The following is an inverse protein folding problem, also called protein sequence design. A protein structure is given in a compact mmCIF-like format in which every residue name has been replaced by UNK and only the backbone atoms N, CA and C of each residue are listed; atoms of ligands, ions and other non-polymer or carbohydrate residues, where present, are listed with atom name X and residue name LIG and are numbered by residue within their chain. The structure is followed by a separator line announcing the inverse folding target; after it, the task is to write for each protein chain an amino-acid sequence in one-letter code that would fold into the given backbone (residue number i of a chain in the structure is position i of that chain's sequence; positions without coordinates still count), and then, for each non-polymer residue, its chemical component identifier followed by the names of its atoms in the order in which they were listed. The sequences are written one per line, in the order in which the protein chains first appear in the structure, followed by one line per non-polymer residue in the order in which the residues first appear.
data_IF_330868182027
#
_entry.id   IF_330868182027
#
_cell.length_a   1.000
_cell.length_b   1.000
_cell.length_c   1.000
_cell.angle_alpha   90.00
_cell.angle_beta   90.00
_cell.angle_gamma   90.00
#
_symmetry.space_group_name_H-M   'P 1'
#
loop_
_entity.id
_entity.type
_entity.pdbx_description
1 polymer ?
#
# COMPACT_ATOMS: atom_id res chain seq x y z
N UNK A 1 13.58 -16.20 -5.12
CA UNK A 1 12.66 -16.94 -5.44
C UNK A 1 11.54 -15.63 -5.62
N UNK A 2 10.96 -15.34 -6.50
CA UNK A 2 10.57 -14.29 -7.02
C UNK A 2 9.10 -14.78 -7.02
N UNK A 3 8.18 -13.85 -6.31
CA UNK A 3 7.25 -13.82 -6.75
C UNK A 3 6.31 -13.10 -7.70
N UNK A 4 5.58 -14.31 -8.14
CA UNK A 4 4.90 -14.31 -10.03
C UNK A 4 3.47 -13.50 -8.82
N UNK A 5 4.15 -12.22 -10.19
CA UNK A 5 2.69 -11.27 -10.03
C UNK A 5 1.21 -12.07 -10.69
N UNK A 6 0.44 -12.33 -10.55
CA UNK A 6 -0.87 -12.54 -11.36
C UNK A 6 -1.22 -10.99 -11.99
N UNK A 7 -0.73 -11.33 -13.59
CA UNK A 7 -0.90 -10.20 -14.10
C UNK A 7 -2.31 -9.73 -14.94
N UNK A 8 -3.04 -11.07 -14.49
CA UNK A 8 -4.44 -11.22 -15.09
C UNK A 8 -5.67 -10.46 -14.62
N UNK A 9 -5.33 -9.55 -13.09
CA UNK A 9 -5.59 -9.33 -11.89
C UNK A 9 -6.03 -7.77 -12.16
N UNK A 10 -5.03 -7.03 -12.76
CA UNK A 10 -4.85 -5.58 -13.11
C UNK A 10 -6.10 -4.86 -13.72
N UNK A 11 -6.20 -5.42 -14.83
CA UNK A 11 -7.38 -5.20 -16.15
C UNK A 11 -8.87 -5.21 -15.69
N UNK A 12 -8.85 -6.41 -14.73
CA UNK A 12 -10.64 -6.94 -14.56
C UNK A 12 -11.17 -6.21 -13.79
N UNK A 13 -10.49 -5.30 -12.96
CA UNK A 13 -11.67 -4.50 -12.03
C UNK A 13 -12.11 -5.58 -11.09
N UNK A 14 -11.25 -6.71 -11.10
CA UNK A 14 -11.35 -7.03 -9.61
C UNK A 14 -10.37 -7.06 -7.99
N UNK A 15 -11.20 -6.08 -7.78
CA UNK A 15 -9.64 -5.11 -7.20
C UNK A 15 -10.12 -5.93 -5.65
N UNK A 16 -11.52 -6.82 -5.35
CA UNK A 16 -11.42 -7.79 -4.29
C UNK A 16 -10.49 -8.78 -4.10
N UNK A 17 -9.40 -9.59 -5.04
CA UNK A 17 -8.75 -10.41 -5.53
C UNK A 17 -7.04 -9.68 -4.89
N UNK A 18 -6.81 -8.11 -5.49
CA UNK A 18 -5.76 -7.57 -5.12
C UNK A 18 -5.50 -7.50 -3.67
N UNK A 19 -6.76 -6.99 -3.01
CA UNK A 19 -6.99 -6.96 -1.50
C UNK A 19 -6.45 -8.23 -0.62
N UNK A 20 -7.16 -9.51 -1.59
CA UNK A 20 -7.16 -11.02 -0.99
C UNK A 20 -5.28 -11.26 -1.32
N UNK A 21 -4.31 -11.16 -1.90
CA UNK A 21 -3.24 -11.11 -2.39
C UNK A 21 -2.32 -10.23 -1.18
N UNK A 22 -2.90 -8.97 -0.72
CA UNK A 22 -1.87 -8.08 0.02
C UNK A 22 -2.53 -8.59 1.60
N UNK A 23 -3.40 -9.51 2.08
CA UNK A 23 -3.24 -9.97 3.25
C UNK A 23 -2.62 -11.01 4.03
N UNK A 24 -1.92 -11.93 2.54
CA UNK A 24 -0.98 -12.76 3.16
C UNK A 24 0.43 -12.23 3.59
N UNK A 25 0.55 -11.29 2.84
CA UNK A 25 1.86 -10.43 2.96
C UNK A 25 2.07 -9.19 4.33
N UNK A 26 0.87 -8.69 4.97
CA UNK A 26 0.22 -8.10 5.67
C UNK A 26 0.06 -9.37 7.17
N UNK A 27 0.38 -9.90 6.78
CA UNK A 27 -0.40 -10.88 8.36
C UNK A 27 0.99 -10.68 9.37
N UNK A 28 2.45 -10.74 8.79
CA UNK A 28 3.38 -10.26 9.68
C UNK A 28 3.20 -8.95 10.50
N UNK A 29 2.57 -7.70 9.87
CA UNK A 29 2.32 -6.57 10.34
C UNK A 29 1.38 -6.48 11.22
N UNK A 30 0.05 -7.54 11.63
CA UNK A 30 -1.36 -7.60 12.27
C UNK A 30 -0.86 -8.41 13.33
N UNK A 31 -0.02 -9.93 13.13
CA UNK A 31 0.83 -10.56 14.39
C UNK A 31 1.57 -9.69 15.34
N UNK A 32 2.55 -8.97 14.49
CA UNK A 32 3.63 -7.39 14.99
C UNK A 32 2.16 -6.99 15.78
N UNK A 33 1.68 -6.33 15.38
CA UNK A 33 1.09 -5.13 16.18
C UNK A 33 0.20 -5.81 17.40
N UNK A 34 -0.77 -6.67 17.40
CA UNK A 34 -1.15 -7.75 18.20
C UNK A 34 -0.07 -8.20 18.78
N UNK A 35 1.06 -8.74 19.63
CA UNK A 35 1.99 -9.18 20.07
C UNK A 35 2.60 -8.09 20.73
N UNK A 36 2.85 -6.62 20.11
CA UNK A 36 3.24 -5.22 20.29
C UNK A 36 2.24 -4.95 21.44
N UNK A 37 1.19 -5.61 21.14
CA UNK A 37 0.25 -4.52 22.48
C UNK A 37 -0.17 -2.95 22.01
N UNK A 38 -0.81 -2.47 22.78
CA UNK A 38 -1.31 -0.80 22.52
C UNK A 38 -0.68 -0.01 22.83
N UNK A 39 0.45 -0.10 23.52
CA UNK A 39 1.13 0.74 24.03
C UNK A 39 2.43 0.94 23.40
N UNK A 40 2.66 -0.01 22.36
CA UNK A 40 3.55 -0.37 21.22
C UNK A 40 3.09 -0.15 19.94
N UNK A 41 1.42 -0.71 19.64
CA UNK A 41 1.34 -0.50 18.21
C UNK A 41 0.40 0.66 18.15
N UNK A 42 0.62 2.12 17.35
CA UNK A 42 -1.03 2.72 17.86
C UNK A 42 -2.10 2.69 16.59
N UNK A 43 -1.75 1.35 16.24
CA UNK A 43 -3.44 0.84 15.00
C UNK A 43 -3.37 -0.59 16.03
N UNK A 44 -3.04 -0.84 17.00
CA UNK A 44 -3.49 -1.99 17.59
C UNK A 44 -5.31 -2.29 17.58
N UNK A 45 -5.37 -3.71 17.28
CA UNK A 45 -6.51 -4.38 17.96
C UNK A 45 -6.04 -5.62 18.87
N UNK A 46 -7.16 -6.07 19.57
CA UNK A 46 -7.11 -7.68 20.02
C UNK A 46 -6.79 -9.00 19.05
N UNK A 47 -7.17 -8.74 17.87
CA UNK A 47 -6.95 -9.76 16.91
C UNK A 47 -6.48 -9.27 15.72
N UNK A 48 -5.84 -10.17 14.92
CA UNK A 48 -5.26 -9.82 13.78
C UNK A 48 -6.54 -9.79 12.42
N UNK A 49 -7.31 -10.42 12.82
CA UNK A 49 -8.56 -10.00 11.69
C UNK A 49 -9.51 -8.98 12.19
N UNK A 50 -9.13 -8.26 13.33
CA UNK A 50 -9.66 -6.78 13.60
C UNK A 50 -8.31 -5.79 13.09
N UNK A 51 -7.81 -6.07 13.15
CA UNK A 51 -6.60 -5.01 12.60
C UNK A 51 -6.61 -4.78 10.81
N UNK A 52 -6.80 -6.29 10.24
CA UNK A 52 -7.37 -6.19 8.66
C UNK A 52 -8.20 -5.70 8.69
N UNK A 53 -9.29 -5.88 8.83
CA UNK A 53 -10.97 -5.62 8.95
C UNK A 53 -10.80 -3.54 8.99
N UNK A 54 -9.92 -3.49 10.09
CA UNK A 54 -10.07 -2.24 10.25
C UNK A 54 -8.80 -1.13 9.17
N UNK A 55 -8.19 -1.71 8.63
CA UNK A 55 -7.30 -1.55 7.30
C UNK A 55 -7.64 -1.76 5.81
N UNK A 56 -8.92 -2.56 6.04
CA UNK A 56 -9.66 -2.56 4.27
C UNK A 56 -10.61 -1.54 4.72
N UNK A 57 -11.36 -1.28 5.42
CA UNK A 57 -12.22 -0.04 6.21
C UNK A 57 -11.61 1.42 5.13
N UNK A 58 -10.28 1.39 5.60
CA UNK A 58 -9.53 2.52 5.18
C UNK A 58 -9.45 2.76 3.99
N UNK A 59 -9.24 1.07 3.18
CA UNK A 59 -8.72 1.59 2.01
C UNK A 59 -10.72 1.73 1.34
N UNK A 60 -11.43 0.93 1.76
CA UNK A 60 -13.13 1.19 1.42
C UNK A 60 -13.06 3.11 1.24
N UNK A 61 -12.73 3.42 2.35
CA UNK A 61 -13.41 4.84 2.80
C UNK A 61 -12.21 5.15 1.13
N UNK A 62 -11.09 5.58 0.78
CA UNK A 62 -10.07 5.86 -0.06
C UNK A 62 -10.38 6.43 -1.25
N UNK A 63 -11.50 4.73 -1.42
CA UNK A 63 -11.83 4.80 -3.01
C UNK A 63 -12.82 5.52 -3.41
N UNK A 64 -13.57 6.35 -2.24
CA UNK A 64 -14.81 7.27 -2.07
C UNK A 64 -14.30 8.70 -1.91
N UNK A 65 -13.01 8.72 -1.23
CA UNK A 65 -12.87 10.19 -0.42
C UNK A 65 -11.19 9.91 0.03
N UNK A 66 -10.40 9.82 -1.25
CA UNK A 66 -8.98 10.39 -1.18
C UNK A 66 -8.37 11.75 -0.09
N UNK A 67 -7.72 11.53 1.03
CA UNK A 67 -6.93 12.56 1.67
C UNK A 67 -5.93 13.39 1.27
N UNK A 68 -6.65 14.77 0.60
CA UNK A 68 -5.70 16.01 0.53
C UNK A 68 -4.58 16.19 1.46
N UNK A 69 -2.96 16.25 0.97
CA UNK A 69 -2.09 16.07 2.10
C UNK A 69 -1.54 17.26 1.41
N UNK A 70 -1.76 18.84 2.67
CA UNK A 70 -1.30 20.15 2.06
C UNK A 70 -0.01 20.31 3.33
N UNK A 71 1.07 20.54 3.16
CA UNK A 71 1.54 20.79 3.71
C UNK A 71 2.84 22.14 3.06
N UNK A 72 3.29 23.12 4.05
CA UNK A 72 4.44 24.08 3.33
C UNK A 72 5.85 23.56 2.49
N UNK A 73 5.94 22.38 2.54
CA UNK A 73 6.99 21.53 1.56
C UNK A 73 6.37 20.72 0.39
N UNK A 74 5.16 20.22 0.82
CA UNK A 74 4.60 19.00 -0.32
C UNK A 74 3.37 19.03 -0.18
N UNK A 75 2.69 18.78 -1.54
CA UNK A 75 1.26 18.58 -1.87
C UNK A 75 1.17 17.55 -2.05
N UNK A 76 0.12 16.70 -1.76
CA UNK A 76 -0.30 15.69 -2.56
C UNK A 76 -1.77 14.96 -2.18
N UNK A 77 -2.20 14.02 -2.80
CA UNK A 77 -3.26 13.31 -2.15
C UNK A 77 -3.27 11.54 -2.05
N UNK A 78 -3.76 11.18 -0.92
CA UNK A 78 -3.57 9.57 -0.43
C UNK A 78 -4.47 9.16 -0.83
N UNK A 79 -4.45 7.95 -1.84
CA UNK A 79 -5.67 6.99 -2.31
C UNK A 79 -4.93 5.65 -1.85
N UNK A 80 -6.10 5.15 -2.71
CA UNK A 80 -5.52 3.57 -2.62
C UNK A 80 -4.28 3.30 -3.23
N UNK A 81 -3.52 3.75 -4.30
CA UNK A 81 -2.54 3.23 -4.88
C UNK A 81 -1.03 4.02 -3.55
N UNK A 82 -0.78 5.12 -3.17
CA UNK A 82 -0.04 5.91 -2.40
C UNK A 82 -0.61 5.11 -0.91
N UNK A 83 -1.78 4.33 -0.72
CA UNK A 83 -1.75 3.51 1.03
C UNK A 83 -0.94 2.00 0.49
N UNK A 84 -1.37 1.78 -0.39
CA UNK A 84 -0.67 0.03 -1.11
C UNK A 84 1.21 0.49 -1.15
N UNK A 85 1.33 1.50 -2.01
CA UNK A 85 2.79 1.45 -1.86
C UNK A 85 3.26 1.75 -0.52
N UNK A 86 2.76 2.52 0.65
CA UNK A 86 3.23 3.00 1.70
C UNK A 86 3.31 1.56 2.62
N UNK A 87 2.22 0.62 2.04
CA UNK A 87 1.94 -0.60 3.21
C UNK A 87 3.49 -1.52 2.00
N UNK A 88 3.57 -1.10 0.94
CA UNK A 88 4.90 -2.35 0.48
C UNK A 88 6.10 -2.00 1.18
N UNK A 89 6.34 -0.57 1.25
CA UNK A 89 7.59 0.33 1.60
C UNK A 89 7.56 -0.21 3.10
N UNK A 90 6.66 -0.50 3.65
CA UNK A 90 6.67 -0.64 5.05
C UNK A 90 7.38 -2.37 5.27
N UNK A 91 6.72 -3.14 4.72
CA UNK A 91 6.95 -4.98 4.72
C UNK A 91 8.28 -4.85 4.36
N UNK A 92 9.35 -3.94 3.31
CA UNK A 92 10.33 -4.06 3.11
C UNK A 92 11.20 -4.11 3.88
N UNK A 93 11.28 -3.02 4.94
CA UNK A 93 11.95 -2.39 6.18
C UNK A 93 11.05 -3.23 7.85
N UNK A 94 10.52 -3.69 7.80
CA UNK A 94 9.16 -3.93 9.34
C UNK A 94 10.01 -3.26 10.59
N UNK A 95 10.80 -3.52 10.96
CA UNK A 95 11.53 -3.44 12.19
C UNK A 95 11.41 -1.53 12.20
N UNK A 96 11.66 -0.71 11.31
CA UNK A 96 11.99 0.72 11.23
C UNK A 96 10.40 1.25 10.70
N UNK A 97 9.72 0.85 10.14
CA UNK A 97 8.43 1.13 9.90
C UNK A 97 6.95 0.86 9.88
N UNK A 98 6.99 -0.29 10.93
CA UNK A 98 5.28 -0.62 11.03
C UNK A 98 4.96 -0.31 11.87
N UNK A 99 5.46 0.55 13.29
CA UNK A 99 5.41 1.25 14.10
C UNK A 99 5.04 3.35 13.26
N UNK A 100 5.23 3.48 12.43
CA UNK A 100 5.31 4.88 11.74
C UNK A 100 3.67 4.15 10.43
N UNK A 101 4.17 2.96 9.98
CA UNK A 101 2.68 2.57 9.19
C UNK A 101 1.53 2.51 10.08
N UNK A 102 1.55 1.86 11.72
CA UNK A 102 0.39 1.80 13.00
C UNK A 102 -0.21 3.25 12.93
N UNK A 103 1.15 4.24 12.90
CA UNK A 103 0.65 5.53 13.17
C UNK A 103 0.15 6.23 12.39
N UNK A 104 0.42 5.75 10.74
CA UNK A 104 0.04 6.70 9.83
C UNK A 104 -1.53 6.24 9.49
N UNK A 105 -1.71 5.02 9.66
CA UNK A 105 -3.25 4.02 9.52
C UNK A 105 -4.32 5.10 10.79
N UNK A 106 -3.89 5.13 11.81
CA UNK A 106 -4.49 5.96 13.01
C UNK A 106 -4.61 7.58 12.35
N UNK A 107 -3.72 8.29 11.58
CA UNK A 107 -3.67 9.74 11.28
C UNK A 107 -4.48 9.22 10.10
N UNK A 108 -4.45 8.66 9.27
CA UNK A 108 -4.96 8.11 8.12
C UNK A 108 -6.87 8.41 7.89
N UNK A 109 -7.07 7.26 9.14
CA UNK A 109 -8.66 7.45 9.34
C UNK A 109 -8.91 8.57 10.14
N UNK A 110 -8.85 9.14 10.48
CA UNK A 110 -8.65 10.73 10.92
C UNK A 110 -8.77 11.51 9.80
N UNK A 111 -8.13 11.52 8.73
CA UNK A 111 -8.24 12.76 7.35
C UNK A 111 -6.65 13.48 7.52
N UNK A 112 -5.73 12.56 7.93
CA UNK A 112 -4.63 13.29 7.96
C UNK A 112 -3.69 12.03 7.14
N UNK A 113 -3.54 12.34 5.84
CA UNK A 113 -2.71 11.75 5.11
C UNK A 113 -0.85 11.53 5.03
N UNK A 114 -0.57 12.87 5.76
CA UNK A 114 0.83 13.20 5.94
C UNK A 114 1.72 11.92 6.06
N UNK A 115 1.53 11.19 7.13
CA UNK A 115 2.42 10.08 7.73
C UNK A 115 2.59 9.28 5.68
N UNK A 116 1.05 8.32 5.84
CA UNK A 116 1.54 7.38 4.82
C UNK A 116 1.52 8.52 3.18
N UNK A 117 1.57 9.08 3.21
CA UNK A 117 1.98 10.52 1.96
C UNK A 117 3.80 10.44 2.22
N UNK A 118 4.60 10.55 3.68
CA UNK A 118 5.91 10.57 3.50
C UNK A 118 6.35 9.18 3.53
N UNK A 119 5.96 8.14 3.33
CA UNK A 119 6.21 6.38 3.17
C UNK A 119 6.61 6.25 2.14
N UNK A 120 5.79 7.04 0.97
CA UNK A 120 5.93 6.95 -0.07
C UNK A 120 7.38 7.85 -0.47
N UNK A 121 7.83 8.18 -0.16
CA UNK A 121 8.77 9.37 -0.32
C UNK A 121 10.57 8.30 -0.39
N UNK A 122 10.29 7.38 0.35
CA UNK A 122 10.89 6.04 0.53
C UNK A 122 11.44 5.67 -0.96
N UNK A 123 10.46 5.42 -1.64
CA UNK A 123 10.38 4.80 -3.16
C UNK A 123 10.27 5.98 -4.45
N UNK A 124 10.43 7.13 -3.93
CA UNK A 124 9.98 8.15 -4.61
C UNK A 124 11.86 8.86 -5.19
N UNK A 125 12.80 8.30 -6.47
CA UNK A 125 13.95 8.88 -6.84
C UNK A 125 13.43 9.92 -6.51
N UNK A 126 14.39 10.87 -6.20
CA UNK A 126 14.40 12.48 -6.03
C UNK A 126 14.03 12.80 -7.34
N UNK A 127 13.03 13.90 -7.19
CA UNK A 127 12.34 14.86 -8.09
C UNK A 127 13.11 14.64 -9.98
N UNK A 128 13.29 13.44 -10.37
CA UNK A 128 13.86 13.07 -11.00
C UNK A 128 12.48 11.98 -12.20
N UNK A 129 12.02 12.19 -12.83
CA UNK A 129 10.90 11.94 -13.38
C UNK A 129 11.89 10.11 -13.91
N UNK A 130 11.09 9.24 -13.20
CA UNK A 130 11.57 7.80 -13.08
C UNK A 130 10.81 7.10 -14.61
N UNK A 131 11.29 7.16 -15.54
CA UNK A 131 10.32 6.25 -16.61
C UNK A 131 10.28 5.26 -16.29
N UNK A 132 11.56 4.31 -15.20
CA UNK A 132 11.06 2.55 -15.27
C UNK A 132 9.47 2.27 -15.38
N UNK A 133 8.60 3.18 -14.64
CA UNK A 133 7.16 2.54 -14.87
C UNK A 133 6.27 2.83 -16.41
N UNK A 134 7.29 3.61 -17.31
CA UNK A 134 6.64 3.45 -18.68
C UNK A 134 7.67 2.59 -19.76
N UNK A 135 8.56 2.38 -19.17
CA UNK A 135 9.56 1.38 -19.73
C UNK A 135 8.82 -0.44 -19.25
N UNK A 136 8.57 -0.68 -18.00
CA UNK A 136 7.65 -1.49 -17.52
C UNK A 136 6.22 -2.09 -18.65
N UNK A 137 5.51 -0.89 -18.29
CA UNK A 137 4.23 -0.77 -19.71
C UNK A 137 4.81 -1.37 -20.86
N UNK A 138 5.98 -0.73 -21.46
CA UNK A 138 6.35 -0.73 -22.82
C UNK A 138 6.56 -1.97 -23.03
N UNK A 139 7.24 -2.86 -21.73
CA UNK A 139 8.11 -4.34 -22.07
C UNK A 139 6.86 -5.10 -21.44
N UNK A 140 5.80 -4.71 -21.04
CA UNK A 140 4.38 -5.62 -20.86
C UNK A 140 3.84 -5.76 -21.99
N UNK A 141 3.35 -4.52 -22.80
CA UNK A 141 2.61 -4.86 -23.99
C UNK A 141 3.51 -5.48 -24.90
N UNK A 142 4.60 -5.38 -24.86
CA UNK A 142 5.58 -6.44 -25.99
C UNK A 142 5.17 -7.59 -25.51
N UNK A 143 5.38 -8.23 -24.80
CA UNK A 143 5.23 -9.34 -24.09
C UNK A 143 3.91 -10.36 -24.05
N UNK A 144 3.27 -9.31 -24.21
CA UNK A 144 1.63 -10.02 -24.37
C UNK A 144 1.26 -9.95 -26.16
N UNK A 145 1.61 -10.21 -26.70
CA UNK A 145 1.88 -11.24 -27.90
C UNK A 145 2.41 -12.24 -28.66
N UNK A 146 1.50 -13.73 -27.97
CA UNK A 146 2.31 -14.72 -28.08
C UNK A 146 0.76 -15.65 -28.32
N UNK A 147 -0.57 -14.95 -28.71
CA UNK A 147 -1.36 -15.88 -29.61
C UNK A 147 -1.84 -15.48 -30.57
N UNK A 148 -1.81 -15.56 -31.57
CA UNK A 148 -2.42 -15.34 -32.74
C UNK A 148 -1.31 -15.44 -34.05
N UNK A 149 -1.04 -16.87 -34.49
CA UNK A 149 -0.70 -17.38 -35.69
C UNK A 149 -1.01 -18.88 -35.69
N UNK A 150 -2.45 -18.34 -36.51
CA UNK A 150 -2.70 -19.66 -37.16
C UNK A 150 -3.18 -19.04 -38.35
#
# INVERSE_FOLDING_TARGET
LPGVADIDGYYSGDWRNAVIDTEEDLQSFFDGCVAAGPDACAFYASTSETISKKLNAIYQSLLTKPVPVISPSFYGVVDYAILETAIRSALYAPYTSFSVLAEGLVSLAAGNGSIIYAMQAMYVPSSVYDNSWEVEVTISCRDGLSIAES
#
